data_IF_045664454853
#
_entry.id   IF_045664454853
#
_cell.length_a   1.000
_cell.length_b   1.000
_cell.length_c   1.000
_cell.angle_alpha   90.00
_cell.angle_beta   90.00
_cell.angle_gamma   90.00
#
_symmetry.space_group_name_H-M   'P 1'
#
loop_
_entity.id
_entity.type
_entity.pdbx_description
1 polymer ?
#
# COMPACT_ATOMS: atom_id res chain seq x y z
N UNK A 1 -7.64 -4.90 -3.36
CA UNK A 1 -6.09 -3.82 -3.07
C UNK A 1 -6.53 -2.71 -2.70
N UNK A 2 -6.07 -2.14 -1.19
CA UNK A 2 -5.76 -0.46 -1.10
C UNK A 2 -4.67 0.00 -1.23
N UNK A 3 -4.39 1.12 -2.04
CA UNK A 3 -3.34 2.25 -1.61
C UNK A 3 -3.40 2.73 -0.30
N UNK A 4 -2.28 3.34 0.31
CA UNK A 4 -2.10 4.10 1.71
C UNK A 4 -0.95 4.94 1.26
N UNK A 5 -1.21 6.50 1.45
CA UNK A 5 -0.16 7.22 1.67
C UNK A 5 -0.48 8.03 2.58
N UNK A 6 0.81 8.54 2.92
CA UNK A 6 0.62 9.62 3.78
C UNK A 6 0.35 11.07 3.72
N UNK A 7 -0.18 11.39 2.68
CA UNK A 7 -0.70 12.10 2.26
C UNK A 7 -2.69 12.49 2.87
N UNK A 8 -2.61 13.81 2.85
CA UNK A 8 -4.00 13.80 3.59
C UNK A 8 -5.20 13.71 2.51
N UNK A 9 -6.34 13.75 2.76
CA UNK A 9 -7.68 12.93 2.16
C UNK A 9 -8.01 14.31 0.86
N UNK A 10 -7.78 14.89 0.94
CA UNK A 10 -7.73 16.29 -0.31
C UNK A 10 -7.26 15.72 -1.43
N UNK A 11 -5.84 15.49 -0.94
CA UNK A 11 -4.78 15.25 -2.01
C UNK A 11 -5.44 13.84 -2.65
N UNK A 12 -5.41 12.95 -1.76
CA UNK A 12 -5.67 11.57 -2.52
C UNK A 12 -7.10 11.43 -3.42
N UNK A 13 -7.62 12.09 -2.68
CA UNK A 13 -9.26 12.31 -3.71
C UNK A 13 -8.46 13.29 -5.04
N UNK A 14 -8.16 14.35 -5.23
CA UNK A 14 -7.66 14.57 -6.52
C UNK A 14 -6.91 13.43 -7.18
N UNK A 15 -6.01 12.70 -6.98
CA UNK A 15 -5.30 11.94 -6.66
C UNK A 15 -5.65 10.92 -7.80
N UNK A 16 -6.72 10.35 -6.72
CA UNK A 16 -7.51 9.28 -7.37
C UNK A 16 -8.39 9.94 -8.62
N UNK A 17 -9.07 10.82 -8.48
CA UNK A 17 -9.52 11.22 -9.80
C UNK A 17 -8.72 11.52 -11.07
N UNK A 18 -7.43 12.14 -10.66
CA UNK A 18 -6.38 12.38 -11.82
C UNK A 18 -6.16 10.85 -12.56
N UNK A 19 -6.14 9.86 -11.49
CA UNK A 19 -5.22 8.39 -12.31
C UNK A 19 -6.48 7.26 -12.54
N UNK A 20 -7.23 7.65 -11.99
CA UNK A 20 -8.61 6.77 -12.00
C UNK A 20 -8.22 5.38 -11.84
N UNK A 21 -7.80 5.17 -10.54
CA UNK A 21 -6.98 4.26 -9.50
C UNK A 21 -8.61 3.25 -8.99
N UNK A 22 -8.68 2.40 -9.69
CA UNK A 22 -9.58 1.44 -9.53
C UNK A 22 -9.67 0.61 -7.96
N UNK A 23 -8.83 0.80 -6.94
CA UNK A 23 -9.16 0.42 -5.41
C UNK A 23 -8.89 1.80 -4.47
N UNK A 24 -9.08 1.40 -3.78
CA UNK A 24 -9.63 2.49 -2.71
C UNK A 24 -8.03 3.25 -2.12
N UNK A 25 -7.73 4.41 -1.84
CA UNK A 25 -6.96 5.19 -1.21
C UNK A 25 -7.54 5.86 0.09
N UNK A 26 -6.30 4.93 1.05
CA UNK A 26 -6.39 5.16 2.27
C UNK A 26 -5.21 6.23 3.09
N UNK A 27 -5.84 7.30 3.48
CA UNK A 27 -5.15 8.87 4.60
C UNK A 27 -4.40 8.44 5.46
N UNK A 28 -3.13 8.12 5.83
CA UNK A 28 -2.24 8.19 7.10
C UNK A 28 -1.43 9.40 6.87
N UNK A 29 -1.50 10.49 7.16
CA UNK A 29 -1.33 11.68 7.30
C UNK A 29 0.02 11.83 8.23
N UNK A 30 -0.20 11.08 9.42
CA UNK A 30 0.66 10.61 10.59
C UNK A 30 1.54 9.70 10.62
N UNK A 31 1.29 8.70 9.03
CA UNK A 31 2.51 7.68 8.90
C UNK A 31 2.16 6.45 9.89
N UNK A 32 1.50 6.22 10.62
CA UNK A 32 1.52 5.62 12.04
C UNK A 32 0.44 4.29 11.29
N UNK A 33 0.37 4.02 9.93
CA UNK A 33 0.34 2.22 9.61
C UNK A 33 1.51 2.27 9.08
N UNK A 34 2.25 3.11 8.13
CA UNK A 34 3.48 3.13 7.35
C UNK A 34 4.39 2.84 8.54
N UNK A 35 4.48 3.55 9.53
CA UNK A 35 5.73 3.36 10.59
C UNK A 35 5.56 1.74 11.06
N UNK A 36 4.32 1.07 10.94
CA UNK A 36 4.16 -0.10 11.65
C UNK A 36 4.43 -1.39 10.90
N UNK A 37 4.15 -1.24 9.77
CA UNK A 37 4.60 -2.52 8.38
C UNK A 37 5.68 -1.80 7.39
N UNK A 38 5.90 -0.77 6.89
CA UNK A 38 6.77 -0.86 5.97
C UNK A 38 8.01 0.51 6.52
N UNK A 39 8.05 1.10 7.46
CA UNK A 39 8.85 2.06 8.15
C UNK A 39 8.32 3.74 7.28
N UNK A 40 9.37 4.60 7.89
CA UNK A 40 8.97 5.89 7.67
C UNK A 40 10.26 6.53 6.93
N UNK A 41 10.84 7.03 5.48
CA UNK A 41 11.85 7.46 5.16
C UNK A 41 11.93 9.18 6.55
N UNK A 42 13.25 8.96 6.80
CA UNK A 42 13.29 9.40 8.38
C UNK A 42 13.72 11.63 8.14
N UNK A 43 14.00 11.80 6.76
CA UNK A 43 14.29 12.93 6.54
C UNK A 43 12.74 13.96 6.15
N UNK A 44 11.99 13.09 5.14
CA UNK A 44 11.00 13.28 4.35
C UNK A 44 9.79 12.96 4.88
N UNK A 45 9.73 11.65 6.18
CA UNK A 45 8.71 11.24 7.00
C UNK A 45 7.29 10.59 5.32
N UNK A 46 7.70 10.29 4.35
CA UNK A 46 7.19 9.37 3.59
C UNK A 46 7.51 8.16 3.99
N UNK A 47 6.42 6.97 3.91
CA UNK A 47 5.93 5.79 3.47
C UNK A 47 7.64 5.40 2.73
N UNK A 48 8.02 3.76 3.26
CA UNK A 48 8.64 3.60 2.23
C UNK A 48 7.99 2.57 1.27
N UNK A 49 8.51 2.95 -0.01
CA UNK A 49 7.59 1.84 -1.36
C UNK A 49 7.95 0.03 -0.75
N UNK A 50 6.60 -0.22 -0.86
CA UNK A 50 6.33 -1.65 -0.29
C UNK A 50 4.73 -2.04 -1.28
N UNK A 51 4.69 -3.86 -1.11
CA UNK A 51 3.25 -4.26 -1.32
C UNK A 51 3.70 -4.88 -0.05
N UNK A 52 2.79 -5.21 0.54
CA UNK A 52 1.87 -6.17 2.01
C UNK A 52 0.62 -7.10 1.47
N UNK A 53 1.03 -8.22 2.16
CA UNK A 53 -0.03 -9.24 1.38
C UNK A 53 -0.18 -9.66 2.92
N UNK A 54 -1.66 -9.71 3.07
CA UNK A 54 -2.30 -9.66 4.10
C UNK A 54 -3.09 -11.14 4.31
N UNK A 55 -3.09 -12.02 4.62
CA UNK A 55 -4.11 -13.25 4.48
C UNK A 55 -5.69 -12.51 5.50
N UNK A 56 -6.35 -13.79 4.67
CA UNK A 56 -7.53 -13.74 5.74
C UNK A 56 -7.41 -13.85 6.97
N UNK A 57 -6.67 -14.38 7.85
CA UNK A 57 -6.74 -14.74 8.98
C UNK A 57 -5.86 -13.47 9.73
N UNK A 58 -5.88 -12.31 8.69
CA UNK A 58 -4.98 -11.04 9.37
C UNK A 58 -3.48 -11.34 9.48
N UNK A 59 -2.75 -11.87 8.98
CA UNK A 59 -1.48 -12.08 9.11
C UNK A 59 -0.92 -11.69 7.86
N UNK A 60 0.43 -11.03 7.82
CA UNK A 60 1.41 -10.83 6.61
C UNK A 60 2.28 -11.88 6.38
N UNK A 61 1.52 -12.17 5.08
CA UNK A 61 2.32 -13.51 4.13
C UNK A 61 3.55 -12.78 3.32
N UNK A 62 3.49 -11.95 3.18
CA UNK A 62 4.69 -11.58 1.91
C UNK A 62 4.58 -9.58 2.59
N UNK A 63 5.83 -9.34 2.14
CA UNK A 63 6.36 -7.83 2.53
C UNK A 63 7.63 -7.42 1.37
N UNK A 64 7.21 -6.79 -0.39
CA UNK A 64 7.63 -6.78 -1.18
C UNK A 64 8.63 -4.77 -0.67
N UNK A 65 9.55 -5.21 -1.14
CA UNK A 65 9.96 -3.29 -0.64
C UNK A 65 10.64 -3.15 -2.18
N UNK A 66 11.28 -1.51 -1.75
CA UNK A 66 12.07 -0.81 -2.91
C UNK A 66 11.70 -1.12 -4.23
N UNK A 67 13.00 -1.25 -5.38
CA UNK A 67 11.76 -1.28 -6.67
C UNK A 67 11.45 -2.78 -7.12
N UNK A 68 11.45 -3.38 -6.33
CA UNK A 68 10.69 -4.62 -6.45
C UNK A 68 8.96 -4.33 -6.49
N UNK A 69 8.50 -3.34 -5.13
CA UNK A 69 7.25 -2.99 -5.16
C UNK A 69 7.07 -2.43 -6.13
N UNK A 70 7.61 -2.11 -7.15
CA UNK A 70 7.39 -0.93 -8.07
C UNK A 70 5.95 -1.52 -9.08
N UNK A 71 6.59 -2.14 -9.68
CA UNK A 71 5.32 -3.53 -9.58
C UNK A 71 4.52 -4.65 -9.18
N UNK A 72 3.34 -4.45 -8.72
CA UNK A 72 2.62 -5.34 -7.32
C UNK A 72 2.39 -6.45 -8.27
N UNK A 73 2.77 -6.87 -9.67
CA UNK A 73 2.39 -8.09 -10.14
C UNK A 73 2.37 -9.40 -9.17
N UNK A 74 3.88 -9.34 -8.80
CA UNK A 74 4.12 -10.51 -7.51
C UNK A 74 3.36 -10.66 -6.49
N UNK A 75 2.93 -9.59 -5.55
CA UNK A 75 2.38 -9.41 -4.61
C UNK A 75 0.78 -9.57 -4.62
N UNK A 76 0.22 -9.23 -6.01
CA UNK A 76 -0.74 -9.60 -6.36
C UNK A 76 -1.31 -11.05 -6.61
N UNK A 77 -0.08 -11.81 -7.42
CA UNK A 77 -0.04 -12.97 -7.34
C UNK A 77 0.40 -14.18 -6.57
N UNK A 78 0.73 -13.48 -5.42
CA UNK A 78 1.04 -14.26 -4.10
C UNK A 78 -0.47 -13.80 -3.13
N UNK A 79 -1.62 -13.36 -3.28
CA UNK A 79 -2.64 -12.78 -2.65
C UNK A 79 -3.38 -14.41 -2.87
N UNK A 80 -3.57 -14.49 -1.36
CA UNK A 80 -4.34 -16.35 -1.42
C UNK A 80 -5.83 -15.84 -2.25
N UNK A 81 -6.24 -14.72 -2.17
CA UNK A 81 -7.78 -14.90 -3.45
C UNK A 81 -7.39 -14.87 -4.79
N UNK A 82 -6.32 -15.42 -4.93
CA UNK A 82 -6.69 -15.07 -6.73
C UNK A 82 -6.80 -17.01 -6.93
N UNK A 83 -7.33 -17.43 -5.72
CA UNK A 83 -8.03 -18.89 -6.07
C UNK A 83 -9.05 -18.94 -5.77
N UNK A 84 -10.03 -18.69 -6.47
CA UNK A 84 -11.84 -19.24 -6.13
C UNK A 84 -12.48 -17.77 -6.68
N UNK A 85 -13.58 -18.01 -7.75
CA UNK A 85 -14.18 -19.39 -8.46
C UNK A 85 -14.00 -19.20 -10.03
#
# INVERSE_FOLDING_TARGET
MFGISTDDLETLKKFKEKVGAPYALLSDPGGQVASQYVGLMPVVKLANRANVVVGADGVVKELVTGSDAIDPSTAIAACPAGGGS
#
